data_IF_420834571142
#
_entry.id   IF_420834571142
#
_cell.length_a   1.000
_cell.length_b   1.000
_cell.length_c   1.000
_cell.angle_alpha   90.00
_cell.angle_beta   90.00
_cell.angle_gamma   90.00
#
_symmetry.space_group_name_H-M   'P 1'
#
loop_
_entity.id
_entity.type
_entity.pdbx_description
1 polymer ?
#
# COMPACT_ATOMS: atom_id res chain seq x y z
N UNK A 1 14.81 11.58 11.90
CA UNK A 1 13.44 12.11 12.37
C UNK A 1 12.69 11.11 11.69
N UNK A 2 11.57 10.78 12.71
CA UNK A 2 10.32 10.43 11.02
C UNK A 2 9.79 11.74 10.43
N UNK A 3 9.41 11.73 9.34
CA UNK A 3 9.10 12.32 8.73
C UNK A 3 7.34 12.38 8.88
N UNK A 4 6.58 13.61 9.43
CA UNK A 4 5.06 13.43 9.28
C UNK A 4 4.89 13.15 8.19
N UNK A 5 3.41 12.26 8.05
CA UNK A 5 2.56 11.95 7.48
C UNK A 5 1.22 13.03 7.15
N UNK A 6 1.07 13.35 5.88
CA UNK A 6 0.21 14.39 5.45
C UNK A 6 -1.20 13.91 5.40
N UNK A 7 -2.14 13.72 6.54
CA UNK A 7 -3.11 13.17 7.23
C UNK A 7 -3.96 13.82 6.01
N UNK A 8 -4.14 14.83 5.78
CA UNK A 8 -4.83 15.74 5.05
C UNK A 8 -6.63 16.33 5.43
N UNK A 9 -6.66 15.90 6.85
CA UNK A 9 -7.67 15.47 7.38
C UNK A 9 -8.15 13.84 7.36
N UNK A 10 -7.64 13.09 6.90
CA UNK A 10 -8.62 11.29 6.55
C UNK A 10 -7.86 11.04 8.56
N UNK A 11 -8.87 10.47 9.02
CA UNK A 11 -8.49 10.51 10.32
C UNK A 11 -7.63 9.13 9.88
N UNK A 12 -6.46 8.58 10.97
CA UNK A 12 -5.65 7.48 11.10
C UNK A 12 -5.60 7.07 12.64
N UNK A 13 -6.87 6.10 13.23
CA UNK A 13 -7.04 5.84 14.96
C UNK A 13 -5.23 5.19 15.15
N UNK A 14 -5.18 4.05 14.43
CA UNK A 14 -4.54 2.79 14.30
C UNK A 14 -3.15 3.66 14.53
N UNK A 15 -2.04 3.82 15.29
CA UNK A 15 -0.76 3.97 15.59
C UNK A 15 0.29 3.47 15.07
N UNK A 16 0.05 2.26 15.21
CA UNK A 16 1.07 0.76 14.47
C UNK A 16 0.67 1.83 13.00
N UNK A 17 -0.42 1.63 12.52
CA UNK A 17 -0.39 2.09 10.88
C UNK A 17 0.18 3.58 10.14
N UNK A 18 0.13 4.51 11.68
CA UNK A 18 0.43 5.87 11.36
C UNK A 18 2.42 5.51 10.91
N UNK A 19 2.26 4.68 12.23
CA UNK A 19 4.05 4.48 12.56
C UNK A 19 4.52 4.00 11.21
N UNK A 20 4.39 2.87 11.06
CA UNK A 20 4.24 2.55 9.07
C UNK A 20 4.81 3.07 8.41
N UNK A 21 3.92 4.14 8.35
CA UNK A 21 3.53 5.26 6.89
C UNK A 21 4.95 6.44 7.53
N UNK A 22 5.05 6.66 8.55
CA UNK A 22 5.87 7.30 8.48
C UNK A 22 7.78 6.58 8.39
N UNK A 23 7.73 5.32 8.77
CA UNK A 23 8.58 4.57 8.45
C UNK A 23 8.98 4.44 6.79
N UNK A 24 7.78 4.53 6.06
CA UNK A 24 7.58 3.67 4.31
C UNK A 24 8.44 5.50 4.04
N UNK A 25 8.24 6.67 4.68
CA UNK A 25 8.17 7.73 4.08
C UNK A 25 10.01 8.02 4.42
N UNK A 26 10.72 7.74 5.29
CA UNK A 26 11.88 7.51 5.20
C UNK A 26 12.47 6.37 4.47
N UNK A 27 12.01 5.33 4.19
CA UNK A 27 12.38 4.56 3.21
C UNK A 27 12.56 5.24 2.00
N UNK A 28 11.14 6.02 1.26
CA UNK A 28 11.38 6.71 0.53
C UNK A 28 12.21 8.06 0.01
N UNK A 29 13.59 8.40 0.80
CA UNK A 29 14.01 9.45 0.59
C UNK A 29 13.51 10.36 1.73
N UNK A 30 12.45 10.20 2.15
CA UNK A 30 12.12 11.29 3.48
C UNK A 30 10.81 12.06 2.62
N UNK A 31 10.16 11.46 1.66
CA UNK A 31 9.12 11.94 0.41
C UNK A 31 7.98 12.05 1.71
N UNK A 32 7.10 13.21 1.58
CA UNK A 32 5.66 13.43 2.39
C UNK A 32 4.54 11.99 1.35
N UNK A 33 4.14 11.25 2.44
CA UNK A 33 3.32 10.62 2.13
C UNK A 33 1.74 11.11 2.41
N UNK A 34 0.84 11.30 1.87
CA UNK A 34 -0.18 12.03 1.79
C UNK A 34 -1.55 10.88 1.55
N UNK A 35 -2.16 11.29 2.99
CA UNK A 35 -3.06 10.13 2.86
C UNK A 35 -4.43 10.41 2.41
N UNK A 36 -5.15 10.12 1.33
CA UNK A 36 -6.15 10.23 0.47
C UNK A 36 -7.33 9.09 1.38
N UNK A 37 -7.16 8.40 1.61
CA UNK A 37 -8.60 7.98 3.01
C UNK A 37 -7.45 7.12 4.14
N UNK A 38 -8.02 7.14 5.19
CA UNK A 38 -7.66 6.07 6.38
C UNK A 38 -8.79 5.78 6.88
N UNK A 39 -9.43 6.07 8.26
CA UNK A 39 -10.67 5.64 9.10
C UNK A 39 -11.54 5.96 7.90
N UNK A 40 -12.09 4.50 7.55
CA UNK A 40 -14.16 4.95 6.77
C UNK A 40 -14.83 4.68 7.70
N UNK A 41 -16.24 5.22 7.48
CA UNK A 41 -17.42 4.94 8.04
C UNK A 41 -17.78 3.55 7.05
N UNK A 42 -18.70 2.75 7.30
CA UNK A 42 -19.40 1.69 6.35
C UNK A 42 -19.91 2.08 5.24
N UNK A 43 -20.72 2.76 5.56
CA UNK A 43 -21.59 3.77 3.66
C UNK A 43 -20.40 4.04 3.23
N UNK A 44 -18.56 4.43 3.10
CA UNK A 44 -18.13 4.60 2.53
C UNK A 44 -16.76 3.64 2.37
N UNK A 45 -17.10 2.47 3.07
CA UNK A 45 -16.03 1.34 2.76
C UNK A 45 -16.60 0.40 1.83
N UNK A 46 -16.05 0.23 0.76
CA UNK A 46 -16.85 -0.31 -0.46
C UNK A 46 -16.80 -1.89 -0.11
N UNK A 47 -16.34 -2.44 0.96
CA UNK A 47 -17.12 -3.78 1.55
C UNK A 47 -16.96 -3.84 2.99
N UNK A 48 -18.47 -4.71 3.79
CA UNK A 48 -18.49 -4.77 5.17
C UNK A 48 -16.63 -5.27 5.60
N UNK A 49 -16.15 -5.85 4.94
CA UNK A 49 -14.84 -6.75 5.77
C UNK A 49 -13.51 -5.70 5.21
N UNK A 50 -13.84 -4.00 4.51
CA UNK A 50 -12.80 -3.32 4.08
C UNK A 50 -11.95 -2.95 5.99
N UNK A 51 -10.47 -2.99 5.77
CA UNK A 51 -9.92 -2.93 6.82
C UNK A 51 -10.06 -1.31 7.30
N UNK A 52 -10.08 -0.55 6.40
CA UNK A 52 -10.75 0.65 6.39
C UNK A 52 -11.72 1.06 7.55
N UNK A 53 -12.45 -0.13 7.91
CA UNK A 53 -13.72 0.21 8.98
C UNK A 53 -13.02 0.28 10.20
N UNK A 54 -12.03 -0.90 10.43
CA UNK A 54 -11.21 -0.88 11.52
C UNK A 54 -9.62 0.02 11.80
N UNK A 55 -9.91 0.86 10.90
CA UNK A 55 -8.82 2.25 11.35
C UNK A 55 -7.18 0.95 10.68
N UNK A 56 -7.22 0.51 9.78
CA UNK A 56 -5.63 -0.67 9.82
C UNK A 56 -5.51 -0.53 8.29
N UNK A 57 -6.48 0.18 7.19
CA UNK A 57 -5.93 0.48 6.19
C UNK A 57 -5.35 1.95 5.90
N UNK A 58 -4.96 2.51 4.69
CA UNK A 58 -4.72 3.60 4.07
C UNK A 58 -4.81 3.94 3.14
N UNK A 59 -5.30 4.92 2.01
CA UNK A 59 -5.02 4.64 0.50
C UNK A 59 -3.73 5.97 0.44
N UNK A 60 -2.71 5.76 -0.19
CA UNK A 60 -1.67 7.11 0.01
C UNK A 60 -1.24 7.55 -1.28
N UNK A 61 -0.66 8.55 -1.47
CA UNK A 61 0.17 9.06 -2.97
C UNK A 61 1.60 9.72 -1.80
N UNK A 62 2.44 9.66 -3.19
CA UNK A 62 3.78 10.36 -2.43
C UNK A 62 3.77 11.16 -3.62
N UNK A 63 4.24 12.28 -3.65
CA UNK A 63 3.87 13.34 -4.77
C UNK A 63 5.93 13.28 -5.45
N UNK A 64 5.71 12.96 -7.05
CA UNK A 64 7.05 13.21 -7.32
C UNK A 64 7.38 11.53 -7.50
N UNK A 65 6.74 10.63 -6.92
CA UNK A 65 6.40 9.33 -7.03
C UNK A 65 5.06 8.82 -7.96
N UNK A 66 5.25 8.04 -8.54
CA UNK A 66 4.20 6.89 -9.20
C UNK A 66 3.49 6.18 -8.13
N UNK A 67 2.22 5.95 -8.39
CA UNK A 67 1.74 4.48 -7.94
C UNK A 67 2.48 3.43 -7.38
N UNK A 68 2.88 2.68 -8.99
CA UNK A 68 3.62 2.09 -8.93
C UNK A 68 5.03 2.02 -7.86
N UNK A 69 5.65 3.06 -8.09
CA UNK A 69 7.29 2.87 -7.08
C UNK A 69 6.60 3.28 -5.76
N UNK A 70 5.35 4.19 -5.21
CA UNK A 70 5.62 3.35 -3.84
C UNK A 70 4.79 2.11 -3.47
N UNK A 71 3.75 1.60 -4.50
CA UNK A 71 3.34 0.06 -4.03
C UNK A 71 4.48 -0.90 -4.10
N UNK A 72 5.29 -1.12 -4.77
CA UNK A 72 6.54 -1.67 -4.83
C UNK A 72 7.45 -1.69 -3.57
N UNK A 73 7.67 0.02 -3.19
CA UNK A 73 8.71 0.46 -1.80
C UNK A 73 7.69 -0.24 -1.25
N UNK A 74 6.27 -0.08 -0.40
CA UNK A 74 5.49 -0.42 0.35
C UNK A 74 5.96 -2.39 0.20
N UNK A 75 5.54 -2.92 -0.54
CA UNK A 75 5.78 -4.35 -0.70
C UNK A 75 6.97 -4.77 -0.08
N UNK A 76 8.04 -4.08 -0.59
CA UNK A 76 9.33 -4.72 0.03
C UNK A 76 9.88 -4.00 0.89
N UNK A 77 9.22 -3.24 1.61
CA UNK A 77 9.57 -2.71 3.05
C UNK A 77 9.27 -3.87 3.91
N UNK A 78 8.02 -4.41 3.61
CA UNK A 78 8.09 -5.65 4.85
C UNK A 78 6.93 -4.73 5.60
N UNK A 79 6.72 -3.60 5.95
CA UNK A 79 6.48 -2.75 6.77
C UNK A 79 4.70 -2.96 6.92
N UNK A 80 3.60 -3.33 5.72
CA UNK A 80 2.45 -3.70 5.75
C UNK A 80 1.98 -5.11 5.65
N UNK A 81 1.01 -5.52 6.35
CA UNK A 81 0.31 -6.77 5.26
C UNK A 81 -0.35 -7.18 4.28
N UNK A 82 -0.68 -6.00 3.76
CA UNK A 82 -1.50 -5.64 2.72
C UNK A 82 -0.85 -4.77 1.75
N UNK A 83 -0.59 -4.56 0.82
CA UNK A 83 -0.31 -3.80 -0.35
C UNK A 83 -1.05 -3.63 -1.25
N UNK A 84 -1.55 -2.68 -2.20
CA UNK A 84 -2.49 -2.54 -3.29
C UNK A 84 -2.15 -1.30 -4.09
N UNK A 85 -1.93 -1.95 -5.61
CA UNK A 85 -2.02 -0.82 -6.98
C UNK A 85 -3.17 -0.27 -7.27
N UNK A 86 -3.82 0.49 -7.19
CA UNK A 86 -4.53 1.54 -7.95
C UNK A 86 -4.78 2.22 -8.82
N UNK A 87 -5.22 2.09 -10.23
CA UNK A 87 -4.84 3.06 -11.33
C UNK A 87 -5.90 3.95 -10.77
N UNK A 88 -5.94 5.11 -11.88
CA UNK A 88 -6.76 6.23 -11.75
C UNK A 88 -8.13 5.38 -12.34
N UNK A 89 -8.80 6.14 -12.58
CA UNK A 89 -10.54 5.35 -13.02
C UNK A 89 -11.57 7.41 -12.62
N UNK A 90 -12.49 7.60 -13.16
CA UNK A 90 -13.07 8.29 -13.52
C UNK A 90 -14.25 8.49 -11.85
N UNK A 91 -13.92 7.62 -11.14
CA UNK A 91 -14.21 7.53 -9.62
C UNK A 91 -13.09 7.88 -8.67
N UNK A 92 -12.11 7.69 -8.97
CA UNK A 92 -10.98 7.65 -7.91
C UNK A 92 -9.64 7.73 -8.57
N UNK A 93 -9.15 8.80 -8.00
CA UNK A 93 -7.59 8.96 -8.49
C UNK A 93 -6.63 7.72 -7.78
N UNK A 94 -5.86 8.01 -8.83
CA UNK A 94 -4.80 6.53 -8.49
C UNK A 94 -4.38 6.26 -7.18
N UNK A 95 -3.82 5.55 -6.58
CA UNK A 95 -3.12 5.47 -5.27
C UNK A 95 -2.77 3.56 -4.91
N UNK A 96 -1.83 3.79 -3.59
CA UNK A 96 -1.71 2.91 -3.06
C UNK A 96 -2.07 2.68 -2.03
N UNK A 97 -2.88 1.48 -2.23
CA UNK A 97 -3.67 0.82 -0.57
C UNK A 97 -2.32 0.45 0.37
N UNK A 98 -2.10 0.50 1.69
CA UNK A 98 -1.66 -0.49 2.55
C UNK A 98 -2.42 -0.85 3.51
N UNK A 99 -2.33 -2.07 4.35
CA UNK A 99 -3.23 -2.02 5.04
C UNK A 99 -2.25 -3.40 6.15
N UNK A 100 -2.96 -3.28 7.60
CA UNK A 100 -2.22 -4.23 8.46
C UNK A 100 -3.24 -5.53 9.18
N UNK A 101 -4.10 -5.62 8.29
CA UNK A 101 -4.62 -6.72 8.30
C UNK A 101 -4.74 -8.02 7.31
N UNK A 102 -3.98 -8.00 6.40
CA UNK A 102 -3.56 -9.20 5.34
C UNK A 102 -2.70 -10.23 5.85
N UNK A 103 -2.20 -9.89 7.58
CA UNK A 103 -1.25 -11.41 8.21
C UNK A 103 -2.42 -12.69 8.45
N UNK A 104 -2.39 -13.26 8.12
CA UNK A 104 -3.07 -15.02 8.41
C UNK A 104 -2.62 -15.35 9.60
N UNK A 105 -3.07 -15.64 10.29
CA UNK A 105 -2.81 -16.54 11.77
C UNK A 105 -1.65 -17.61 11.10
N UNK A 106 -1.23 -17.61 10.50
CA UNK A 106 0.11 -18.69 10.04
C UNK A 106 1.41 -18.00 10.18
N UNK A 107 0.99 -16.70 10.08
CA UNK A 107 2.30 -15.74 9.94
C UNK A 107 2.09 -15.16 8.28
N UNK A 108 1.83 -15.86 7.53
CA UNK A 108 1.47 -15.53 5.86
C UNK A 108 1.10 -14.12 5.73
N UNK A 109 1.87 -12.81 5.29
CA UNK A 109 1.54 -12.17 4.65
C UNK A 109 0.86 -12.11 3.31
N UNK A 110 -0.57 -11.45 3.27
CA UNK A 110 -1.41 -11.33 2.08
C UNK A 110 -0.90 -10.39 0.92
N UNK A 111 0.72 -10.63 0.80
CA UNK A 111 1.18 -9.84 -0.59
C UNK A 111 0.74 -9.77 -1.89
N UNK A 112 0.39 -8.45 -2.35
CA UNK A 112 0.07 -8.22 -3.65
C UNK A 112 1.18 -8.57 -4.43
N UNK A 113 0.87 -9.16 -5.67
CA UNK A 113 2.07 -9.14 -6.59
C UNK A 113 1.76 -8.35 -7.79
N UNK A 114 2.22 -7.37 -7.94
CA UNK A 114 2.12 -6.36 -9.29
C UNK A 114 3.29 -7.52 -10.27
N UNK A 115 2.31 -8.17 -11.15
CA UNK A 115 2.52 -9.00 -12.36
C UNK A 115 3.31 -7.93 -13.25
N UNK A 116 4.18 -8.97 -14.29
CA UNK A 116 5.69 -8.13 -15.05
C UNK A 116 5.14 -7.20 -15.77
N UNK A 117 3.53 -7.61 -16.28
CA UNK A 117 2.74 -7.15 -17.55
C UNK A 117 1.71 -6.14 -16.85
N UNK A 118 1.62 -4.97 -15.80
CA UNK A 118 0.80 -4.27 -15.44
C UNK A 118 0.05 -5.03 -15.00
N UNK A 119 -0.90 -6.16 -14.81
CA UNK A 119 -1.99 -6.44 -14.73
C UNK A 119 -2.15 -7.07 -13.40
N UNK A 120 -3.31 -6.44 -12.29
CA UNK A 120 -3.75 -6.48 -11.44
C UNK A 120 -3.79 -8.41 -10.94
N UNK A 121 -2.60 -9.18 -11.05
CA UNK A 121 -2.79 -10.68 -10.76
C UNK A 121 -2.98 -10.82 -9.16
N UNK A 122 -4.37 -11.41 -9.12
CA UNK A 122 -4.63 -10.86 -7.53
C UNK A 122 -4.22 -11.53 -6.47
N UNK A 123 -4.62 -12.07 -5.65
CA UNK A 123 -4.12 -12.59 -4.09
C UNK A 123 -3.65 -13.69 -4.70
N UNK A 124 -2.32 -13.51 -4.09
CA UNK A 124 -0.91 -14.95 -4.45
C UNK A 124 -0.75 -15.48 -2.75
N UNK A 125 -0.84 -16.75 -2.61
CA UNK A 125 -0.74 -17.26 -1.17
C UNK A 125 0.46 -17.82 -0.81
N UNK A 126 1.65 -17.16 -2.29
CA UNK A 126 2.84 -18.49 -1.94
C UNK A 126 4.35 -18.03 -1.46
N UNK A 127 3.89 -16.15 -0.94
CA UNK A 127 5.02 -15.78 -0.28
C UNK A 127 6.36 -15.39 -1.23
N UNK A 128 6.35 -15.78 -2.77
CA UNK A 128 7.48 -16.09 -3.34
C UNK A 128 7.36 -14.66 -4.24
N UNK A 129 8.04 -13.61 -4.03
CA UNK A 129 8.34 -12.56 -5.28
C UNK A 129 9.10 -13.25 -6.23
N UNK A 130 9.25 -13.49 -7.64
CA UNK A 130 9.60 -13.96 -8.85
C UNK A 130 10.61 -12.77 -8.67
N UNK A 131 11.55 -12.27 -8.67
CA UNK A 131 12.59 -11.30 -8.71
C UNK A 131 12.31 -11.24 -10.32
N UNK A 132 12.46 -9.66 -11.10
CA UNK A 132 12.14 -9.65 -12.53
C UNK A 132 13.15 -9.98 -13.44
N UNK A 133 13.08 -11.11 -13.95
CA UNK A 133 13.99 -12.11 -15.06
C UNK A 133 14.48 -10.66 -16.19
N UNK A 134 15.29 -10.45 -15.67
CA UNK A 134 16.38 -9.89 -16.68
C UNK A 134 16.09 -10.11 -17.99
N UNK A 135 15.65 -9.72 -18.80
CA UNK A 135 15.70 -9.55 -20.36
C UNK A 135 17.14 -9.52 -20.42
N UNK A 136 17.76 -10.78 -20.55
CA UNK A 136 19.17 -10.75 -21.44
C UNK A 136 19.67 -10.21 -22.60
N UNK A 137 19.90 -9.16 -23.32
CA UNK A 137 20.46 -8.49 -24.17
C UNK A 137 20.51 -9.99 -25.03
N UNK A 138 20.08 -9.78 -26.43
CA UNK A 138 20.67 -10.41 -27.41
C UNK A 138 21.10 -9.27 -28.51
N UNK A 139 22.47 -9.38 -28.52
CA UNK A 139 23.41 -8.58 -29.59
C UNK A 139 23.55 -8.67 -30.69
#
# INVERSE_FOLDING_TARGET
MPVPVDTQGHPLSDETLRERLELLSARLGGATVRVLAGDLPPERAGSPQSPHLAGKAADIRVPGLTTREVSEAAARSGLFDGVGHYDASPRHPAHTHVDLGGRRPDGTGRRWAVGADDTPKGWHDDGHVQAPRSKAGDS
#
